data_IF_864133520124
#
_entry.id   IF_864133520124
#
_cell.length_a   1.000
_cell.length_b   1.000
_cell.length_c   1.000
_cell.angle_alpha   90.00
_cell.angle_beta   90.00
_cell.angle_gamma   90.00
#
_symmetry.space_group_name_H-M   'P 1'
#
loop_
_entity.id
_entity.type
_entity.pdbx_description
1 polymer ?
#
# COMPACT_ATOMS: atom_id res chain seq x y z
N UNK A 1 -1.93 -12.84 7.14
CA UNK A 1 -0.71 -12.34 6.77
C UNK A 1 -0.83 -12.78 5.73
N UNK A 2 -0.13 -12.26 4.86
CA UNK A 2 0.22 -12.53 3.41
C UNK A 2 1.95 -12.64 2.96
N UNK A 3 2.90 -13.27 3.75
CA UNK A 3 4.50 -13.32 3.85
C UNK A 3 4.79 -14.08 3.13
N UNK A 4 6.55 -14.10 2.86
CA UNK A 4 7.12 -15.28 1.96
C UNK A 4 6.54 -15.90 0.29
N UNK A 5 6.07 -14.48 -0.24
CA UNK A 5 5.88 -14.73 -1.84
C UNK A 5 4.66 -15.04 -2.11
N UNK A 6 3.78 -15.17 -0.95
CA UNK A 6 2.50 -15.25 -1.42
C UNK A 6 1.32 -14.29 -2.22
N UNK A 7 0.35 -14.82 -2.77
CA UNK A 7 -0.20 -13.97 -3.33
C UNK A 7 -1.60 -13.69 -3.31
N UNK A 8 -2.23 -12.80 -3.43
CA UNK A 8 -3.82 -12.25 -2.98
C UNK A 8 -4.16 -11.84 -4.28
N UNK A 9 -5.05 -12.04 -5.19
CA UNK A 9 -5.40 -11.30 -6.25
C UNK A 9 -6.96 -11.25 -6.87
N UNK A 10 -7.62 -10.57 -6.85
CA UNK A 10 -8.48 -10.18 -7.45
C UNK A 10 -8.18 -9.93 -9.33
N UNK A 11 -8.12 -11.31 -10.31
CA UNK A 11 -7.95 -10.92 -11.62
C UNK A 11 -8.86 -10.00 -12.81
N UNK A 12 -10.08 -10.26 -11.91
CA UNK A 12 -11.70 -9.58 -12.71
C UNK A 12 -12.10 -7.97 -12.23
N UNK A 13 -11.39 -8.01 -11.01
CA UNK A 13 -11.99 -6.86 -10.37
C UNK A 13 -11.77 -6.37 -9.47
N UNK A 14 -12.44 -6.15 -8.08
CA UNK A 14 -11.82 -5.42 -6.95
C UNK A 14 -10.88 -6.23 -6.15
N UNK A 15 -10.37 -5.97 -5.44
CA UNK A 15 -9.66 -6.41 -3.99
C UNK A 15 -9.93 -5.66 -3.17
N UNK A 16 -10.54 -6.71 -1.54
CA UNK A 16 -11.25 -5.56 -0.79
C UNK A 16 -10.71 -6.65 1.11
N UNK A 17 -10.04 -5.63 1.42
CA UNK A 17 -9.64 -6.51 2.81
C UNK A 17 -9.61 -5.66 3.86
N UNK A 18 -10.35 -5.63 5.16
CA UNK A 18 -10.72 -5.22 6.28
C UNK A 18 -9.82 -6.00 7.42
N UNK A 19 -9.33 -5.71 8.24
CA UNK A 19 -8.26 -6.09 9.32
C UNK A 19 -7.54 -5.21 10.16
N UNK A 20 -7.03 -6.03 11.41
CA UNK A 20 -7.17 -4.65 12.07
C UNK A 20 -5.18 -4.66 12.00
N UNK A 21 -4.65 -6.28 12.09
CA UNK A 21 -3.20 -5.65 10.58
C UNK A 21 -3.15 -6.59 9.87
N UNK A 22 -2.65 -6.40 8.55
CA UNK A 22 -2.06 -7.09 7.38
C UNK A 22 -0.41 -6.97 7.65
N UNK A 23 0.22 -7.81 7.55
CA UNK A 23 1.70 -8.22 7.17
C UNK A 23 1.77 -8.78 5.82
N UNK A 24 2.15 -8.09 4.71
CA UNK A 24 2.25 -8.10 3.20
C UNK A 24 3.88 -8.32 2.98
N UNK A 25 4.85 -9.00 4.10
CA UNK A 25 6.27 -8.73 3.75
C UNK A 25 6.65 -9.93 2.52
N UNK A 26 7.39 -9.21 1.44
CA UNK A 26 7.57 -10.50 0.31
C UNK A 26 6.33 -10.95 -0.18
N UNK A 27 5.26 -10.57 -0.07
CA UNK A 27 4.07 -10.97 -0.74
C UNK A 27 3.58 -10.11 -1.55
N UNK A 28 2.31 -10.33 -2.58
CA UNK A 28 1.80 -9.50 -3.37
C UNK A 28 0.36 -9.10 -3.33
N UNK A 29 -0.20 -8.50 -3.12
CA UNK A 29 -1.70 -8.41 -3.44
C UNK A 29 -2.27 -7.80 -4.38
N UNK A 30 -3.06 -7.72 -5.13
CA UNK A 30 -3.38 -7.24 -6.90
C UNK A 30 -4.39 -7.09 -6.94
N UNK A 31 -5.37 -6.24 -7.29
CA UNK A 31 -6.77 -5.92 -8.20
C UNK A 31 -6.41 -5.15 -9.46
N UNK A 32 -6.94 -6.30 -10.24
CA UNK A 32 -7.36 -5.28 -11.47
C UNK A 32 -7.96 -4.21 -11.34
N UNK A 33 -9.11 -3.96 -11.01
CA UNK A 33 -9.66 -2.35 -10.99
C UNK A 33 -9.03 -1.74 -9.80
N UNK A 34 -9.42 -2.44 -8.66
CA UNK A 34 -9.28 -1.82 -7.44
C UNK A 34 -8.52 -2.35 -6.34
N UNK A 35 -7.80 -1.98 -5.34
CA UNK A 35 -7.02 -2.61 -4.36
C UNK A 35 -7.82 -1.80 -3.16
N UNK A 36 -8.52 -2.25 -2.05
CA UNK A 36 -8.95 -1.50 -0.67
C UNK A 36 -8.46 -1.90 0.30
N UNK A 37 -7.69 -1.56 1.42
CA UNK A 37 -7.43 -2.20 2.39
C UNK A 37 -7.56 -0.96 3.25
N UNK A 38 -7.77 -1.77 4.39
CA UNK A 38 -8.60 -1.13 5.95
C UNK A 38 -8.11 -1.82 7.04
N UNK A 39 -7.09 -1.35 7.94
CA UNK A 39 -6.87 -1.56 9.26
C UNK A 39 -6.53 -0.57 10.09
N UNK A 40 -5.57 -0.95 10.83
CA UNK A 40 -5.06 -0.66 12.58
C UNK A 40 -3.56 -0.45 11.54
N UNK A 41 -2.68 -1.37 10.83
CA UNK A 41 -1.47 -1.16 10.94
C UNK A 41 -1.29 -1.87 9.44
N UNK A 42 -0.35 -1.15 8.57
CA UNK A 42 -0.32 -2.11 7.14
C UNK A 42 1.35 -2.16 7.24
N UNK A 43 1.75 -3.63 6.81
CA UNK A 43 3.58 -3.84 6.86
C UNK A 43 3.17 -4.49 5.74
N UNK A 44 3.98 -3.59 4.20
CA UNK A 44 4.15 -4.06 3.25
C UNK A 44 5.57 -3.98 3.18
N UNK A 45 6.59 -4.14 3.96
CA UNK A 45 7.98 -4.47 3.67
C UNK A 45 9.23 -5.47 3.40
N UNK A 46 10.39 -5.30 3.24
CA UNK A 46 10.97 -6.89 2.80
C UNK A 46 10.44 -7.38 1.56
N UNK A 47 10.18 -6.04 0.56
CA UNK A 47 10.22 -6.47 -0.90
C UNK A 47 8.52 -6.66 -1.33
N UNK A 48 7.57 -6.39 0.00
CA UNK A 48 6.38 -6.35 -0.16
C UNK A 48 5.49 -5.55 -1.41
N UNK A 49 4.64 -6.05 -2.18
CA UNK A 49 3.51 -5.12 -3.26
C UNK A 49 2.32 -4.99 -2.81
N UNK A 50 1.75 -3.99 -3.33
CA UNK A 50 -0.05 -3.66 -3.64
C UNK A 50 0.19 -2.80 -5.05
N UNK A 51 -0.63 -3.38 -5.48
CA UNK A 51 -0.76 -3.34 -7.26
C UNK A 51 -1.92 -2.98 -7.55
N UNK A 52 -2.64 -1.88 -8.24
CA UNK A 52 -4.06 -2.14 -8.86
C UNK A 52 -4.08 -0.79 -9.66
N UNK A 53 -5.03 -0.63 -10.39
CA UNK A 53 -5.78 0.17 -11.28
C UNK A 53 -5.73 1.63 -10.48
N UNK A 54 -6.60 1.60 -9.43
CA UNK A 54 -7.21 1.92 -8.06
C UNK A 54 -6.30 1.63 -6.83
N UNK A 55 -5.84 2.83 -5.73
CA UNK A 55 -5.53 2.51 -5.18
C UNK A 55 -6.16 2.98 -3.60
N UNK A 56 -6.82 2.13 -2.11
CA UNK A 56 -7.53 3.13 -1.60
C UNK A 56 -7.12 2.08 -0.38
N UNK A 57 -5.94 2.98 0.68
CA UNK A 57 -5.06 2.31 1.93
C UNK A 57 -5.80 2.95 2.53
N UNK A 58 -6.04 2.56 3.92
CA UNK A 58 -6.28 2.82 5.18
C UNK A 58 -5.59 2.26 6.15
N UNK A 59 -4.99 3.24 7.15
CA UNK A 59 -4.13 2.00 8.31
C UNK A 59 -3.89 3.65 9.36
N UNK A 60 -4.79 3.17 10.52
CA UNK A 60 -5.07 4.23 11.29
C UNK A 60 -4.07 4.48 12.20
N UNK A 61 -2.94 3.70 12.61
CA UNK A 61 -1.94 3.83 13.42
C UNK A 61 -0.73 3.88 12.26
N UNK A 62 -0.06 2.79 11.72
CA UNK A 62 1.14 3.26 10.08
C UNK A 62 0.94 2.46 9.27
N UNK A 63 1.46 3.10 8.41
CA UNK A 63 1.74 2.34 7.00
C UNK A 63 3.48 2.11 7.07
N UNK A 64 3.84 0.86 6.91
CA UNK A 64 5.32 0.97 6.79
C UNK A 64 5.44 0.13 5.45
N UNK A 65 6.07 0.69 4.23
CA UNK A 65 6.53 0.47 3.15
C UNK A 65 7.88 0.12 2.62
N UNK A 66 8.48 0.31 4.02
CA UNK A 66 10.20 0.17 3.53
C UNK A 66 10.93 -0.84 2.95
N UNK A 67 11.50 0.02 1.85
CA UNK A 67 11.73 -1.50 0.76
C UNK A 67 10.69 -2.06 -0.20
N UNK A 68 9.31 -1.44 0.20
CA UNK A 68 8.42 -2.15 -0.32
C UNK A 68 7.75 -1.27 -1.79
N UNK A 69 6.88 -2.01 -2.54
CA UNK A 69 6.49 -1.16 -3.36
C UNK A 69 4.63 -0.80 -3.71
N UNK A 70 4.50 0.14 -3.49
CA UNK A 70 2.54 0.61 -3.78
C UNK A 70 2.22 1.24 -4.47
N UNK A 71 1.65 0.73 -5.57
CA UNK A 71 2.05 1.38 -6.73
C UNK A 71 0.47 1.05 -7.54
N UNK A 72 -0.05 2.25 -7.69
CA UNK A 72 -1.82 2.99 -8.40
C UNK A 72 -1.23 2.56 -10.07
N UNK A 73 -1.46 2.10 -10.96
CA UNK A 73 -1.71 2.83 -12.45
C UNK A 73 -2.14 3.72 -12.57
N UNK A 74 -3.59 4.47 -12.04
CA UNK A 74 -4.39 5.58 -12.03
C UNK A 74 -4.25 6.63 -11.23
N UNK A 75 -4.37 6.15 -9.96
CA UNK A 75 -5.03 7.06 -8.49
C UNK A 75 -4.67 6.37 -7.53
N UNK A 76 -4.07 6.91 -6.33
CA UNK A 76 -3.65 6.19 -5.25
C UNK A 76 -4.48 7.48 -3.85
N UNK A 77 -5.13 7.03 -3.01
CA UNK A 77 -5.51 7.62 -2.20
C UNK A 77 -4.90 6.71 -0.79
N UNK A 78 -4.37 7.25 0.11
CA UNK A 78 -3.85 6.74 1.32
C UNK A 78 -4.65 7.54 2.30
N UNK A 79 -5.14 7.01 3.31
CA UNK A 79 -5.44 7.79 5.17
C UNK A 79 -5.15 7.41 5.98
N UNK A 80 -4.47 8.06 6.84
CA UNK A 80 -3.23 6.89 8.18
C UNK A 80 -3.11 7.97 9.00
N UNK A 81 -2.42 7.26 10.01
CA UNK A 81 -1.32 7.63 11.38
C UNK A 81 -0.28 8.36 10.65
N UNK A 82 0.87 7.19 10.58
CA UNK A 82 1.79 7.38 10.21
C UNK A 82 1.94 6.80 8.79
N UNK A 83 3.21 7.49 7.85
CA UNK A 83 3.77 6.69 6.43
C UNK A 83 5.26 6.82 6.89
N UNK A 84 5.99 4.86 6.62
CA UNK A 84 6.91 4.89 6.64
C UNK A 84 7.38 4.23 5.06
N UNK A 85 8.13 5.22 4.22
CA UNK A 85 8.06 4.76 3.09
C UNK A 85 9.63 5.33 2.75
N UNK A 86 10.35 5.03 4.05
CA UNK A 86 12.09 4.92 4.12
C UNK A 86 12.83 3.63 3.28
N UNK A 87 13.94 3.93 3.58
CA UNK A 87 14.78 2.89 2.99
C UNK A 87 14.57 1.54 1.61
N UNK A 88 14.63 3.15 0.36
CA UNK A 88 14.05 2.09 -1.05
C UNK A 88 12.82 2.20 -1.28
N UNK A 89 11.83 2.39 -0.15
CA UNK A 89 10.18 2.54 -0.22
C UNK A 89 10.08 3.09 -1.19
N UNK A 90 9.01 2.45 -2.19
CA UNK A 90 8.37 3.08 -3.56
C UNK A 90 6.77 3.36 -3.37
N UNK A 91 6.32 3.95 -3.49
CA UNK A 91 4.94 4.94 -3.63
C UNK A 91 4.33 5.64 -4.44
N UNK A 92 4.18 5.15 -5.16
CA UNK A 92 3.85 5.99 -7.08
C UNK A 92 2.04 5.63 -7.14
N UNK A 93 1.99 6.74 -8.10
CA UNK A 93 0.64 6.62 -9.02
C UNK A 93 1.48 6.76 -10.37
N UNK A 94 1.09 5.58 -11.39
CA UNK A 94 1.66 6.27 -12.98
C UNK A 94 1.05 7.21 -13.30
N UNK A 95 -0.40 7.26 -13.48
CA UNK A 95 -1.10 7.91 -14.15
C UNK A 95 -1.25 9.45 -13.56
N UNK A 96 -2.31 10.17 -14.32
CA UNK A 96 -2.70 11.70 -13.78
C UNK A 96 -3.66 12.16 -12.91
N UNK A 97 -4.56 10.52 -12.37
CA UNK A 97 -5.52 10.49 -11.60
C UNK A 97 -5.25 11.38 -11.01
N UNK A 98 -5.86 12.01 -9.64
CA UNK A 98 -5.98 12.50 -8.57
C UNK A 98 -5.45 11.85 -7.45
N UNK A 99 -3.96 12.02 -6.85
CA UNK A 99 -3.79 11.06 -5.90
C UNK A 99 -3.07 11.72 -4.35
N UNK A 100 -4.20 11.34 -3.42
CA UNK A 100 -3.89 11.87 -1.94
C UNK A 100 -3.47 11.22 -0.62
N UNK A 101 -2.61 11.92 0.09
CA UNK A 101 -2.27 11.92 0.96
C UNK A 101 -2.94 12.19 2.16
N UNK A 102 -3.62 11.60 3.38
CA UNK A 102 -4.55 12.29 4.47
C UNK A 102 -3.49 11.63 5.46
N UNK A 103 -2.52 12.31 5.90
CA UNK A 103 -1.81 11.94 6.97
C UNK A 103 -1.82 12.65 8.37
N UNK A 104 -2.57 12.25 9.60
CA UNK A 104 -2.78 12.87 10.63
C UNK A 104 -1.66 12.52 11.63
N UNK A 105 -0.14 12.19 11.24
CA UNK A 105 0.88 11.62 11.77
C UNK A 105 1.91 12.11 10.72
N UNK A 106 3.18 10.96 10.91
CA UNK A 106 4.54 11.62 10.72
C UNK A 106 4.81 10.81 9.44
N UNK A 107 4.79 11.80 8.31
CA UNK A 107 5.75 10.96 6.61
C UNK A 107 7.16 10.92 7.09
N UNK A 108 7.48 9.75 7.13
CA UNK A 108 9.15 9.49 6.56
C UNK A 108 9.20 8.88 5.02
N UNK A 109 9.97 9.88 4.29
CA UNK A 109 10.31 9.15 2.97
C UNK A 109 12.00 9.79 2.80
N UNK A 110 12.75 9.03 3.85
CA UNK A 110 14.11 9.14 3.52
C UNK A 110 15.15 8.12 3.04
N UNK A 111 15.43 8.22 1.88
CA UNK A 111 15.54 7.33 0.71
C UNK A 111 14.32 6.23 0.11
N UNK A 112 13.60 7.25 0.16
CA UNK A 112 12.06 6.52 -0.82
C UNK A 112 11.77 7.50 -1.74
N UNK A 113 11.05 7.06 -2.28
CA UNK A 113 10.09 7.28 -3.88
C UNK A 113 8.51 7.74 -3.06
N UNK A 114 8.22 9.07 -3.55
CA UNK A 114 7.06 8.93 -3.57
C UNK A 114 6.21 9.77 -4.82
#
# INVERSE_FOLDING_TARGET
DNASGGLMASLVGNLQLTVETLANRGGKLFGKEQVTVSGASLDNSAGGQISGNQLNLTSRNTLTNQGGLIEANQGLTLTGGNLDNSANGQLRALGGASSKLNLSGALNNQNGTL
#
